data_IF_178709150069
#
_entry.id   IF_178709150069
#
_cell.length_a   1.000
_cell.length_b   1.000
_cell.length_c   1.000
_cell.angle_alpha   90.00
_cell.angle_beta   90.00
_cell.angle_gamma   90.00
#
_symmetry.space_group_name_H-M   'P 1'
#
loop_
_entity.id
_entity.type
_entity.pdbx_description
1 polymer ?
#
# COMPACT_ATOMS: atom_id res chain seq x y z
N UNK A 1 15.47 -9.12 -24.88
CA UNK A 1 15.02 -7.87 -25.91
C UNK A 1 15.57 -7.23 -27.27
N UNK A 2 14.99 -6.82 -28.21
CA UNK A 2 15.03 -6.40 -29.23
C UNK A 2 15.18 -4.90 -29.24
N UNK A 3 15.95 -4.06 -29.21
CA UNK A 3 15.77 -2.48 -29.82
C UNK A 3 14.71 -1.78 -31.08
N UNK A 4 14.60 -1.09 -31.42
CA UNK A 4 13.98 -0.26 -32.34
C UNK A 4 14.33 -0.40 -33.61
N UNK A 5 15.96 -0.71 -33.81
CA UNK A 5 16.75 -1.22 -34.76
C UNK A 5 17.24 -2.93 -35.01
N UNK A 6 16.40 -3.28 -34.25
CA UNK A 6 16.26 -4.89 -34.31
C UNK A 6 17.70 -5.90 -33.41
N UNK A 7 18.21 -5.06 -32.61
CA UNK A 7 19.87 -5.11 -31.75
C UNK A 7 19.34 -5.86 -30.89
N UNK A 8 20.27 -6.74 -29.99
CA UNK A 8 19.71 -7.79 -28.89
C UNK A 8 19.88 -6.48 -28.00
N UNK A 9 19.03 -6.54 -26.97
CA UNK A 9 19.02 -5.32 -25.44
C UNK A 9 19.67 -6.67 -24.52
N UNK A 10 20.43 -6.73 -23.73
CA UNK A 10 21.06 -7.27 -22.55
C UNK A 10 20.67 -6.53 -21.24
N UNK A 11 20.61 -7.46 -19.87
CA UNK A 11 20.26 -6.51 -18.94
C UNK A 11 21.71 -5.65 -18.59
N UNK A 12 20.73 -4.04 -18.09
CA UNK A 12 22.17 -3.37 -17.28
C UNK A 12 22.78 -2.72 -19.06
N UNK A 13 22.60 -3.17 -20.06
CA UNK A 13 22.78 -1.83 -20.99
C UNK A 13 21.63 -0.54 -21.34
N UNK A 14 22.63 0.35 -21.36
CA UNK A 14 22.22 1.53 -21.48
C UNK A 14 21.57 1.87 -22.85
N UNK A 15 20.43 2.49 -22.41
CA UNK A 15 19.28 2.42 -23.71
C UNK A 15 18.65 4.09 -23.38
N UNK A 16 17.86 4.44 -24.23
CA UNK A 16 17.20 5.84 -24.62
C UNK A 16 15.81 5.24 -25.05
N UNK A 17 14.93 5.52 -23.56
CA UNK A 17 13.59 5.16 -23.93
C UNK A 17 12.76 6.25 -24.04
N UNK A 18 11.80 6.00 -24.66
CA UNK A 18 10.74 6.63 -24.48
C UNK A 18 9.60 6.25 -23.50
N UNK A 19 9.50 7.09 -22.33
CA UNK A 19 8.43 6.70 -21.57
C UNK A 19 7.01 6.16 -22.25
N UNK A 20 5.57 5.63 -21.20
CA UNK A 20 4.49 5.46 -21.36
C UNK A 20 3.88 5.71 -20.11
N UNK A 21 3.01 6.92 -20.60
CA UNK A 21 1.66 7.23 -19.46
C UNK A 21 1.47 8.91 -19.51
N UNK A 22 0.26 8.95 -18.70
CA UNK A 22 0.23 10.59 -18.79
C UNK A 22 1.61 11.39 -17.91
N UNK A 23 2.68 11.10 -17.58
CA UNK A 23 3.67 11.90 -16.54
C UNK A 23 4.94 11.46 -17.51
N UNK A 24 5.22 10.80 -18.52
CA UNK A 24 6.44 10.60 -19.23
C UNK A 24 6.82 11.62 -20.11
N UNK A 25 7.60 12.45 -19.74
CA UNK A 25 8.08 13.84 -20.49
C UNK A 25 9.27 12.78 -21.44
N UNK A 26 8.73 12.64 -22.50
CA UNK A 26 10.12 12.66 -23.49
C UNK A 26 10.86 11.20 -23.61
N UNK A 27 11.93 11.12 -24.33
CA UNK A 27 13.13 10.23 -24.17
C UNK A 27 13.53 10.84 -23.27
N UNK A 28 14.29 9.49 -22.82
CA UNK A 28 14.97 9.89 -21.55
C UNK A 28 15.99 7.99 -21.26
N UNK A 29 17.81 8.81 -21.13
CA UNK A 29 18.47 7.65 -21.04
C UNK A 29 18.13 7.20 -19.81
N UNK A 30 18.53 5.44 -19.69
CA UNK A 30 18.23 4.67 -18.47
C UNK A 30 18.96 3.30 -18.57
N UNK A 31 18.70 2.50 -18.21
CA UNK A 31 19.52 1.03 -17.95
C UNK A 31 18.30 -0.30 -18.10
N UNK A 32 18.38 -0.93 -19.02
CA UNK A 32 17.34 -1.98 -19.14
C UNK A 32 17.63 -2.62 -17.89
N UNK A 33 16.46 -3.45 -17.33
CA UNK A 33 16.46 -4.19 -16.29
C UNK A 33 15.12 -5.46 -16.43
N UNK A 34 15.28 -6.29 -18.00
CA UNK A 34 14.36 -6.87 -18.17
C UNK A 34 13.59 -6.72 -18.21
N UNK A 35 12.51 -5.98 -17.92
CA UNK A 35 11.21 -5.77 -17.95
C UNK A 35 10.64 -4.24 -18.20
N UNK A 36 11.28 -3.72 -17.27
CA UNK A 36 11.12 -2.30 -17.12
C UNK A 36 12.57 -1.52 -17.62
N UNK A 37 12.66 -0.19 -17.94
CA UNK A 37 13.65 0.79 -17.59
C UNK A 37 13.73 1.85 -16.64
N UNK A 38 15.14 1.35 -15.89
CA UNK A 38 15.31 2.39 -14.64
C UNK A 38 16.28 3.53 -15.34
N UNK A 39 15.40 4.64 -14.79
CA UNK A 39 15.86 5.82 -14.77
C UNK A 39 16.30 6.57 -13.64
N UNK A 40 17.18 7.08 -13.26
CA UNK A 40 17.87 7.92 -12.09
C UNK A 40 16.70 8.73 -11.17
N UNK A 41 15.65 8.76 -11.46
CA UNK A 41 14.45 9.12 -10.15
C UNK A 41 13.38 7.72 -10.10
N UNK A 42 13.12 7.16 -11.33
CA UNK A 42 12.21 6.82 -11.15
C UNK A 42 12.14 5.15 -12.35
N UNK A 43 11.04 4.18 -12.23
CA UNK A 43 11.54 3.42 -13.40
C UNK A 43 10.01 3.23 -13.61
N UNK A 44 9.55 3.14 -15.27
CA UNK A 44 8.60 3.38 -16.10
C UNK A 44 8.50 2.34 -17.12
N UNK A 45 7.34 1.82 -17.86
CA UNK A 45 7.10 0.91 -18.87
C UNK A 45 7.51 2.13 -20.02
N UNK A 46 7.86 1.41 -21.33
CA UNK A 46 8.82 2.11 -22.55
C UNK A 46 7.58 1.77 -23.53
N UNK A 47 7.55 2.18 -24.63
CA UNK A 47 6.81 1.98 -25.97
C UNK A 47 8.20 1.55 -26.77
N UNK A 48 8.99 2.37 -26.82
CA UNK A 48 10.39 2.34 -27.49
C UNK A 48 11.44 2.35 -27.02
N UNK A 49 12.47 1.58 -27.07
CA UNK A 49 13.88 1.63 -26.73
C UNK A 49 15.11 2.01 -27.77
N UNK A 50 16.14 2.15 -27.81
CA UNK A 50 17.06 2.58 -28.61
C UNK A 50 18.59 1.93 -27.72
N UNK A 51 19.58 1.56 -28.10
CA UNK A 51 20.24 0.87 -27.60
C UNK A 51 21.35 2.33 -27.77
N UNK A 52 22.47 2.59 -26.37
CA UNK A 52 23.39 2.37 -26.84
C UNK A 52 24.81 1.87 -26.76
N UNK A 53 25.29 1.82 -28.26
CA UNK A 53 26.42 0.87 -28.05
C UNK A 53 27.69 1.37 -27.81
N UNK A 54 27.99 2.64 -27.72
CA UNK A 54 29.06 3.24 -27.52
C UNK A 54 29.19 4.35 -26.61
N UNK A 55 28.31 4.32 -25.30
CA UNK A 55 28.60 5.36 -24.32
C UNK A 55 29.63 5.81 -24.39
N UNK A 56 29.47 7.30 -24.05
CA UNK A 56 30.39 8.91 -23.77
C UNK A 56 30.78 8.46 -21.88
N UNK A 57 31.75 9.11 -21.55
CA UNK A 57 31.98 9.11 -20.72
C UNK A 57 31.16 9.46 -19.38
N UNK A 58 30.78 10.47 -19.72
CA UNK A 58 29.23 11.08 -19.22
C UNK A 58 27.90 10.26 -19.08
N UNK A 59 27.65 9.48 -20.01
CA UNK A 59 26.92 7.98 -19.96
C UNK A 59 27.33 7.04 -19.32
N UNK A 60 28.64 6.63 -19.13
CA UNK A 60 28.99 5.58 -17.94
C UNK A 60 29.09 6.43 -16.90
N UNK A 61 29.36 7.56 -16.40
CA UNK A 61 29.01 8.01 -15.20
C UNK A 61 27.46 7.79 -14.90
N UNK A 62 26.61 8.23 -15.77
CA UNK A 62 25.13 8.27 -15.40
C UNK A 62 24.47 6.67 -15.44
N UNK A 63 25.15 5.98 -15.92
CA UNK A 63 25.01 3.69 -15.53
C UNK A 63 25.35 4.26 -14.14
N UNK A 64 26.32 4.35 -13.64
CA UNK A 64 26.78 4.16 -12.14
C UNK A 64 26.33 4.59 -11.46
N UNK A 65 25.77 6.01 -11.41
CA UNK A 65 24.67 6.08 -10.68
C UNK A 65 23.65 5.83 -10.34
N UNK A 66 22.56 5.64 -11.60
CA UNK A 66 21.33 5.09 -11.62
C UNK A 66 22.08 3.41 -10.69
N UNK A 67 22.85 2.70 -11.44
CA UNK A 67 23.32 1.20 -10.36
C UNK A 67 23.48 1.32 -9.59
N UNK A 68 24.20 2.48 -8.31
CA UNK A 68 24.47 2.31 -7.59
C UNK A 68 23.08 2.75 -6.41
N UNK A 69 22.16 3.74 -7.27
CA UNK A 69 21.29 3.66 -6.08
C UNK A 69 20.28 2.82 -6.36
N UNK A 70 20.09 2.11 -7.04
CA UNK A 70 19.50 0.74 -6.98
C UNK A 70 19.88 -0.20 -5.93
N UNK A 71 21.49 -0.28 -6.09
CA UNK A 71 21.98 -0.90 -5.31
C UNK A 71 21.59 -0.31 -3.55
N UNK A 72 21.59 0.78 -3.31
CA UNK A 72 20.97 1.19 -1.83
C UNK A 72 19.56 1.24 -1.46
N UNK A 73 19.09 0.80 -2.63
CA UNK A 73 17.48 1.02 -2.36
C UNK A 73 17.07 -0.67 -2.18
N UNK A 74 17.78 -1.38 -2.88
CA UNK A 74 18.02 -2.95 -2.69
C UNK A 74 18.29 -3.28 -0.88
N UNK A 75 19.57 -2.08 -0.30
CA UNK A 75 20.20 -2.68 0.43
C UNK A 75 19.27 -2.10 1.98
N UNK A 76 18.49 -0.93 1.35
CA UNK A 76 17.64 -0.13 2.31
C UNK A 76 16.38 -1.01 2.49
N UNK A 77 15.90 -2.28 1.48
CA UNK A 77 15.10 -3.01 1.77
C UNK A 77 15.23 -3.84 2.44
N UNK A 78 16.25 -4.71 2.42
CA UNK A 78 16.77 -5.47 3.25
C UNK A 78 16.99 -5.56 4.43
N UNK A 79 17.68 -4.40 4.89
CA UNK A 79 17.77 -3.38 6.27
C UNK A 79 16.26 -3.09 6.96
N UNK A 80 15.34 -2.98 6.00
CA UNK A 80 13.69 -2.51 6.54
C UNK A 80 13.14 -4.14 6.75
N UNK A 81 13.32 -4.96 5.76
CA UNK A 81 13.01 -6.38 6.36
C UNK A 81 13.80 -7.31 7.63
N UNK A 82 15.02 -6.93 7.51
CA UNK A 82 15.54 -7.42 8.44
C UNK A 82 14.75 -7.29 9.98
N UNK A 83 14.80 -5.29 10.19
CA UNK A 83 13.88 -4.87 11.16
C UNK A 83 13.02 -5.18 11.32
N UNK A 84 11.86 -5.39 10.02
CA UNK A 84 10.78 -6.17 10.39
C UNK A 84 10.71 -7.67 11.08
N UNK A 85 11.79 -7.86 10.98
CA UNK A 85 11.35 -9.93 11.26
C UNK A 85 11.85 -9.32 12.70
N UNK A 86 12.67 -9.05 12.92
CA UNK A 86 13.39 -8.83 14.31
C UNK A 86 12.23 -8.22 15.45
N UNK A 87 11.34 -7.25 15.14
CA UNK A 87 10.00 -7.21 16.13
C UNK A 87 9.38 -8.06 16.13
N UNK A 88 9.13 -8.19 17.53
CA UNK A 88 7.85 -9.46 18.16
C UNK A 88 6.93 -8.57 17.81
N UNK A 89 5.88 -9.87 16.84
CA UNK A 89 4.49 -9.52 16.83
C UNK A 89 3.39 -9.41 17.77
N UNK A 90 2.82 -8.58 18.37
CA UNK A 90 1.72 -8.84 18.81
C UNK A 90 0.40 -9.73 18.45
N UNK A 91 0.16 -10.64 19.06
CA UNK A 91 -0.89 -11.46 18.50
C UNK A 91 -2.14 -11.00 18.81
N UNK A 92 -3.21 -11.64 18.02
CA UNK A 92 -4.35 -11.09 18.00
C UNK A 92 -5.40 -10.81 19.45
N UNK A 93 -4.91 -11.78 20.04
CA UNK A 93 -5.71 -12.16 21.33
C UNK A 93 -4.95 -11.11 22.26
N UNK A 94 -4.19 -10.20 22.44
CA UNK A 94 -3.52 -9.30 23.23
C UNK A 94 -3.99 -8.07 22.69
N UNK A 95 -4.69 -8.32 22.22
CA UNK A 95 -5.15 -6.48 21.09
C UNK A 95 -6.60 -5.89 22.22
N UNK A 96 -6.58 -4.91 22.60
CA UNK A 96 -7.73 -4.59 23.31
C UNK A 96 -8.59 -3.17 22.41
N UNK A 97 -9.37 -2.92 23.14
CA UNK A 97 -9.90 -2.50 22.06
C UNK A 97 -10.06 -0.91 22.61
N UNK A 98 -10.14 -0.20 21.59
CA UNK A 98 -9.60 1.29 22.01
C UNK A 98 -8.48 1.82 22.06
N UNK A 99 -7.14 0.75 21.83
CA UNK A 99 -5.75 0.70 22.25
C UNK A 99 -5.64 1.31 21.05
N UNK A 100 -4.50 2.51 20.76
CA UNK A 100 -3.48 2.76 19.29
C UNK A 100 -2.28 1.69 19.54
N UNK A 101 -1.97 1.07 18.50
CA UNK A 101 -1.18 0.31 17.66
C UNK A 101 0.02 1.10 17.08
N UNK A 102 1.36 0.74 17.15
CA UNK A 102 1.70 1.06 16.07
C UNK A 102 2.32 -0.64 14.91
N UNK A 103 2.14 -0.03 13.68
CA UNK A 103 2.75 -1.56 13.17
C UNK A 103 3.68 -1.78 12.43
N UNK A 104 4.80 -2.88 11.93
CA UNK A 104 5.79 -2.81 11.47
C UNK A 104 6.17 -1.70 10.53
N UNK A 105 5.45 -1.11 9.68
CA UNK A 105 5.56 -0.17 8.98
C UNK A 105 5.77 1.54 9.93
N UNK A 106 5.79 2.06 10.99
CA UNK A 106 5.66 2.80 11.69
C UNK A 106 4.10 3.82 11.89
N UNK A 107 3.31 3.00 10.99
CA UNK A 107 1.55 3.48 10.84
C UNK A 107 0.88 3.26 12.28
N UNK A 108 0.12 4.09 13.13
CA UNK A 108 -1.24 4.02 14.00
C UNK A 108 -1.74 3.95 13.89
N UNK A 109 -2.84 2.77 14.59
CA UNK A 109 -3.84 2.54 14.40
C UNK A 109 -5.00 1.91 15.78
N UNK A 110 -5.97 2.60 15.48
CA UNK A 110 -6.73 2.27 17.02
C UNK A 110 -7.56 0.97 16.65
N UNK A 111 -7.10 0.04 17.40
CA UNK A 111 -8.29 -1.05 17.24
C UNK A 111 -9.29 -1.20 17.66
N UNK A 112 -11.08 -1.34 17.12
CA UNK A 112 -11.74 -1.48 17.19
C UNK A 112 -12.42 -2.62 17.76
N UNK A 113 -11.82 -3.77 17.50
CA UNK A 113 -12.70 -4.89 18.26
C UNK A 113 -13.09 -5.39 17.12
N UNK A 114 -13.60 -6.85 17.27
CA UNK A 114 -14.39 -7.66 16.14
C UNK A 114 -15.74 -6.75 15.58
N UNK A 115 -16.24 -7.18 14.01
CA UNK A 115 -17.21 -6.34 14.07
C UNK A 115 -17.63 -7.00 12.45
N UNK A 116 -18.72 -7.08 12.38
CA UNK A 116 -19.51 -7.38 11.12
C UNK A 116 -19.59 -6.38 9.74
N UNK A 117 -19.51 -6.19 8.92
CA UNK A 117 -19.50 -5.25 7.73
C UNK A 117 -20.38 -5.48 6.47
N UNK A 118 -21.17 -4.86 6.03
CA UNK A 118 -21.90 -4.92 4.80
C UNK A 118 -21.57 -3.82 3.63
N UNK A 119 -21.23 -4.54 2.41
CA UNK A 119 -20.19 -3.76 1.70
C UNK A 119 -21.41 -3.40 0.98
N UNK A 120 -21.82 -2.23 0.16
CA UNK A 120 -22.81 -1.76 -0.94
C UNK A 120 -22.35 -1.41 -2.24
N UNK A 121 -23.18 -2.73 -2.90
CA UNK A 121 -22.36 -3.31 -4.60
C UNK A 121 -21.26 -3.81 -4.47
N UNK A 122 -21.30 -4.93 -5.65
CA UNK A 122 -22.10 -5.04 -6.75
C UNK A 122 -23.18 -6.50 -7.20
N UNK A 123 -23.79 -6.75 -8.41
CA UNK A 123 -24.44 -7.67 -8.72
C UNK A 123 -23.84 -9.27 -7.93
N UNK A 124 -24.43 -10.01 -7.47
CA UNK A 124 -23.78 -11.84 -7.03
C UNK A 124 -22.79 -11.68 -5.91
N UNK A 125 -22.55 -10.40 -5.33
CA UNK A 125 -21.89 -11.21 -3.73
C UNK A 125 -22.55 -10.71 -2.39
N UNK A 126 -23.14 -11.22 -1.77
CA UNK A 126 -23.24 -10.96 -0.08
C UNK A 126 -22.29 -11.63 0.36
N UNK A 127 -21.04 -10.78 1.45
CA UNK A 127 -20.68 -11.77 2.20
C UNK A 127 -20.85 -10.79 3.27
N UNK A 128 -21.76 -11.28 4.46
CA UNK A 128 -21.92 -11.05 5.63
C UNK A 128 -20.31 -11.55 6.62
N UNK A 129 -19.28 -10.73 6.19
CA UNK A 129 -18.21 -10.96 6.82
C UNK A 129 -18.10 -10.43 7.98
N UNK A 130 -17.60 -11.15 9.13
CA UNK A 130 -16.73 -11.02 10.59
C UNK A 130 -15.62 -10.79 10.27
N UNK A 131 -15.24 -9.17 10.43
CA UNK A 131 -13.17 -8.73 10.76
C UNK A 131 -13.31 -8.33 11.91
N UNK A 132 -11.39 -7.59 11.92
CA UNK A 132 -11.29 -7.10 12.76
C UNK A 132 -11.14 -5.47 12.36
N UNK A 133 -12.22 -4.51 12.91
CA UNK A 133 -12.42 -3.24 12.67
C UNK A 133 -10.69 -2.23 13.57
N UNK A 134 -10.55 -1.67 12.23
CA UNK A 134 -9.16 -0.73 12.62
C UNK A 134 -9.27 0.74 12.05
N UNK A 135 -9.00 1.59 13.08
CA UNK A 135 -9.13 3.02 11.97
C UNK A 135 -7.34 3.77 12.20
N UNK A 136 -7.07 3.88 10.75
CA UNK A 136 -5.77 4.60 10.34
C UNK A 136 -5.73 6.05 11.42
N UNK A 137 -4.86 6.28 12.08
CA UNK A 137 -4.26 7.61 12.24
C UNK A 137 -3.39 8.02 11.79
N UNK A 138 -3.30 9.93 11.42
CA UNK A 138 -1.93 10.26 10.85
C UNK A 138 -1.98 11.95 11.76
N UNK A 139 -1.13 12.13 11.93
CA UNK A 139 -0.80 13.46 12.86
C UNK A 139 -2.18 13.86 13.83
N UNK A 140 -2.47 12.39 14.56
CA UNK A 140 -3.39 12.76 15.62
C UNK A 140 -4.61 12.70 15.34
N UNK A 141 -4.75 13.01 13.86
CA UNK A 141 -5.92 13.29 13.63
C UNK A 141 -6.85 11.54 12.64
N UNK A 142 -8.14 11.07 13.09
CA UNK A 142 -9.16 10.14 12.60
C UNK A 142 -9.21 10.25 11.30
N UNK A 143 -8.52 9.23 10.01
CA UNK A 143 -8.79 9.72 8.60
C UNK A 143 -9.93 8.49 8.25
N UNK A 144 -9.79 7.39 8.50
CA UNK A 144 -10.50 6.25 7.62
C UNK A 144 -10.88 4.89 8.36
N UNK A 145 -11.94 4.33 8.81
CA UNK A 145 -12.20 2.97 9.40
C UNK A 145 -11.59 2.43 8.27
N UNK A 146 -10.84 1.11 8.18
CA UNK A 146 -10.38 0.15 7.10
C UNK A 146 -11.03 -1.33 8.05
N UNK A 147 -11.58 -2.16 7.56
CA UNK A 147 -12.26 -3.42 7.53
C UNK A 147 -10.78 -4.43 7.18
N UNK A 148 -10.40 -5.16 8.46
CA UNK A 148 -9.77 -6.18 7.80
C UNK A 148 -10.45 -7.43 7.98
N UNK A 149 -10.43 -8.34 6.83
CA UNK A 149 -11.20 -9.69 6.90
C UNK A 149 -10.44 -10.58 7.69
N UNK A 150 -11.30 -11.59 8.56
CA UNK A 150 -10.43 -12.72 9.13
C UNK A 150 -10.68 -13.85 8.29
N UNK A 151 -11.84 -13.91 7.40
CA UNK A 151 -11.99 -15.59 6.69
C UNK A 151 -11.62 -15.29 5.08
N UNK A 152 -10.68 -16.44 4.87
CA UNK A 152 -10.12 -16.41 3.35
C UNK A 152 -10.87 -16.64 2.20
N UNK A 153 -11.81 -15.83 1.84
CA UNK A 153 -12.91 -16.24 0.86
C UNK A 153 -13.49 -15.15 -0.04
N UNK A 154 -12.29 -13.61 0.45
CA UNK A 154 -12.00 -12.60 -0.92
C UNK A 154 -10.97 -12.45 -1.45
N UNK A 155 -11.00 -12.34 -2.59
CA UNK A 155 -9.64 -12.12 -3.36
C UNK A 155 -9.32 -11.02 -3.14
N UNK A 156 -9.38 -9.89 -2.35
CA UNK A 156 -9.15 -8.81 -2.70
C UNK A 156 -9.00 -8.26 -1.05
N UNK A 157 -7.49 -9.01 -0.74
CA UNK A 157 -6.46 -7.56 0.08
C UNK A 157 -6.96 -6.92 0.98
N UNK A 158 -6.79 -7.14 1.88
CA UNK A 158 -5.48 -6.92 3.16
C UNK A 158 -5.11 -7.12 4.42
N UNK A 159 -4.52 -8.08 4.25
CA UNK A 159 -3.88 -8.97 5.47
C UNK A 159 -3.49 -8.01 6.61
N UNK A 160 -4.41 -8.32 7.98
CA UNK A 160 -4.30 -7.71 9.26
C UNK A 160 -2.56 -6.95 9.60
N UNK A 161 -2.24 -5.82 9.84
CA UNK A 161 -1.43 -5.07 10.08
C UNK A 161 -0.24 -6.13 11.05
N UNK A 162 0.74 -5.87 11.24
CA UNK A 162 1.90 -7.00 12.20
C UNK A 162 2.10 -5.66 13.34
N UNK A 163 1.15 -5.53 14.05
CA UNK A 163 1.53 -4.68 15.43
C UNK A 163 2.61 -5.30 16.23
N UNK A 164 3.41 -3.88 16.03
CA UNK A 164 4.60 -4.45 17.18
C UNK A 164 4.71 -3.71 18.39
N UNK A 165 3.95 -2.64 18.84
CA UNK A 165 4.21 -1.44 19.78
C UNK A 165 2.57 -1.56 20.24
N UNK A 166 2.29 -0.97 21.74
CA UNK A 166 0.91 -0.45 21.92
C UNK A 166 1.59 0.67 22.50
N UNK A 167 0.87 2.05 21.83
CA UNK A 167 0.98 3.46 22.77
C UNK A 167 0.40 3.49 23.56
N UNK A 168 0.59 4.76 24.96
CA UNK A 168 -0.12 5.29 26.10
C UNK A 168 -1.67 5.64 25.69
N UNK A 169 -1.93 5.93 24.51
CA UNK A 169 -2.90 6.66 23.97
C UNK A 169 -4.02 5.57 23.91
N UNK A 170 -5.70 5.92 24.33
CA UNK A 170 -6.46 4.85 24.13
C UNK A 170 -7.56 5.94 24.31
N UNK A 171 -8.18 5.15 23.45
CA UNK A 171 -9.99 5.85 22.94
C UNK A 171 -11.14 4.83 24.00
N UNK A 172 -11.97 5.54 24.22
CA UNK A 172 -12.93 5.12 24.54
C UNK A 172 -14.04 4.89 23.04
N UNK A 173 -14.72 3.77 22.97
CA UNK A 173 -15.78 3.81 21.71
C UNK A 173 -17.39 3.88 22.38
N UNK A 174 -17.39 5.30 21.70
CA UNK A 174 -18.73 5.44 21.66
C UNK A 174 -19.55 5.05 20.63
N UNK A 175 -20.63 3.80 20.83
CA UNK A 175 -21.20 3.44 19.99
C UNK A 175 -22.94 4.36 19.59
N UNK A 176 -22.75 5.25 19.01
CA UNK A 176 -23.25 5.70 18.48
C UNK A 176 -24.39 4.91 17.05
N UNK A 177 -25.16 4.22 17.59
CA UNK A 177 -26.48 3.67 16.57
C UNK A 177 -26.80 4.25 15.60
N UNK A 178 -26.53 5.01 14.68
CA UNK A 178 -27.42 6.08 13.70
C UNK A 178 -28.98 4.94 13.17
N UNK A 179 -29.47 4.57 13.03
CA UNK A 179 -30.92 3.85 12.54
C UNK A 179 -31.08 4.77 10.92
N UNK A 180 -30.45 5.11 9.80
CA UNK A 180 -31.01 5.56 8.95
C UNK A 180 -31.96 5.39 8.47
N UNK A 181 -33.49 5.45 8.61
CA UNK A 181 -34.46 4.94 7.28
C UNK A 181 -34.17 5.82 6.47
N UNK A 182 -33.83 4.82 5.04
CA UNK A 182 -33.65 5.49 3.57
C UNK A 182 -34.98 4.77 2.91
N UNK A 183 -36.11 5.63 2.79
CA UNK A 183 -37.54 5.35 2.02
C UNK A 183 -37.24 5.83 0.34
N UNK A 184 -37.07 4.88 0.23
CA UNK A 184 -37.15 4.82 -1.36
C UNK A 184 -38.00 3.90 -2.39
N UNK A 185 -38.77 4.36 -3.66
CA UNK A 185 -39.41 3.91 -4.11
C UNK A 185 -39.32 2.24 -4.40
N UNK A 186 -40.15 1.38 -3.33
CA UNK A 186 -39.86 -0.04 -3.22
C UNK A 186 -39.33 -0.74 -2.00
N UNK A 187 -39.89 0.39 -1.48
CA UNK A 187 -40.13 -0.31 0.05
C UNK A 187 -39.03 0.38 1.16
N UNK A 188 -39.66 -0.19 3.11
CA UNK A 188 -38.47 1.15 3.74
C UNK A 188 -36.94 0.11 3.67
N UNK A 189 -36.12 0.47 3.56
CA UNK A 189 -34.82 0.15 4.11
C UNK A 189 -34.26 0.92 5.19
N UNK A 190 -34.47 -0.50 6.33
CA UNK A 190 -33.73 0.40 7.42
C UNK A 190 -32.31 -0.09 7.49
N UNK A 191 -31.01 0.66 7.19
CA UNK A 191 -30.09 0.69 7.16
C UNK A 191 -29.27 0.83 8.47
N UNK A 192 -29.28 0.30 9.42
CA UNK A 192 -28.28 0.90 10.62
C UNK A 192 -27.20 1.25 10.33
N UNK A 193 -26.36 2.51 10.19
CA UNK A 193 -24.96 2.73 10.40
C UNK A 193 -24.28 2.68 11.54
N UNK A 194 -23.86 1.89 11.74
CA UNK A 194 -22.66 2.49 13.50
C UNK A 194 -22.08 3.74 12.80
N UNK A 195 -22.23 4.53 13.41
CA UNK A 195 -20.97 5.67 13.82
C UNK A 195 -20.02 5.43 15.15
N UNK A 196 -18.96 5.63 15.06
CA UNK A 196 -18.14 4.95 15.90
C UNK A 196 -17.12 6.39 16.22
N UNK A 197 -17.57 6.98 16.93
CA UNK A 197 -16.71 8.04 17.66
C UNK A 197 -15.68 7.77 18.65
N UNK A 198 -15.07 8.27 18.78
CA UNK A 198 -13.78 8.09 19.64
C UNK A 198 -13.35 9.53 20.39
N UNK A 199 -13.68 8.96 21.62
CA UNK A 199 -13.48 9.96 22.44
C UNK A 199 -12.39 9.76 23.21
N UNK A 200 -10.93 10.71 23.60
CA UNK A 200 -9.67 10.74 24.42
C UNK A 200 -10.22 10.05 25.69
N UNK A 201 -9.35 8.96 26.55
CA UNK A 201 -9.43 8.89 28.13
C UNK A 201 -7.98 9.61 28.32
N UNK A 202 -8.82 10.63 29.18
CA UNK A 202 -7.76 11.41 30.67
C UNK A 202 -7.55 10.49 31.31
#
# INVERSE_FOLDING_TARGET
MRDILGRKINEDDLVVAKGTGRHSNGLNIGIWKGKSVRFKHYSSSYSELFLIENPSETELKYKQEILDQIEKEKQAVIERETKRKAMKRIPKKDLVIGQEYINDKGNKYFYLGQGSYKTKGCWKSKPNGRGILLTYTYDNKVYKQENFDLFREISSRKTLPRFVKATERKVKLNKNIKVNRETGWGGTKSIATIEISLEEVE
#
